data_IF_115204270322
#
_entry.id   IF_115204270322
#
_cell.length_a   1.000
_cell.length_b   1.000
_cell.length_c   1.000
_cell.angle_alpha   90.00
_cell.angle_beta   90.00
_cell.angle_gamma   90.00
#
_symmetry.space_group_name_H-M   'P 1'
#
loop_
_entity.id
_entity.type
_entity.pdbx_description
1 polymer ?
#
# COMPACT_ATOMS: atom_id res chain seq x y z
N UNK A 1 -41.92 0.27 27.26
CA UNK A 1 -40.45 -0.21 26.98
C UNK A 1 -39.83 0.57 26.03
N UNK A 2 -38.61 0.98 26.01
CA UNK A 2 -37.60 1.74 25.17
C UNK A 2 -37.37 0.88 24.04
N UNK A 3 -37.68 0.94 22.72
CA UNK A 3 -37.53 0.63 21.91
C UNK A 3 -35.68 0.76 21.73
N UNK A 4 -34.76 -0.41 22.10
CA UNK A 4 -33.35 0.01 21.78
C UNK A 4 -33.13 -0.02 20.84
N UNK A 5 -32.46 1.02 19.92
CA UNK A 5 -32.41 1.27 18.87
C UNK A 5 -31.05 0.68 17.57
N UNK A 6 -31.09 -0.29 17.21
CA UNK A 6 -30.00 -1.69 17.18
C UNK A 6 -29.02 -0.95 16.54
N UNK A 7 -29.65 0.33 15.63
CA UNK A 7 -28.82 1.31 14.75
C UNK A 7 -27.67 2.27 15.88
N UNK A 8 -28.51 2.68 17.10
CA UNK A 8 -27.69 3.40 18.16
C UNK A 8 -25.74 3.46 17.99
N UNK A 9 -25.81 1.78 17.79
CA UNK A 9 -24.37 1.58 18.47
C UNK A 9 -23.27 1.83 16.96
N UNK A 10 -23.76 2.55 15.45
CA UNK A 10 -23.05 3.09 14.64
C UNK A 10 -22.31 4.24 14.77
N UNK A 11 -20.97 4.71 14.25
CA UNK A 11 -20.33 6.10 15.50
C UNK A 11 -21.50 6.98 14.13
N UNK A 12 -21.28 8.49 14.74
CA UNK A 12 -21.97 9.50 14.35
C UNK A 12 -20.72 9.75 13.26
N UNK A 13 -21.53 9.76 11.96
CA UNK A 13 -20.20 10.65 10.83
C UNK A 13 -19.75 12.21 11.35
N UNK A 14 -18.75 12.44 12.04
CA UNK A 14 -18.52 13.74 12.27
C UNK A 14 -17.31 13.42 12.48
N UNK A 15 -16.23 13.49 11.52
CA UNK A 15 -14.75 14.01 11.65
C UNK A 15 -14.25 15.13 12.42
N UNK A 16 -13.23 14.94 12.85
CA UNK A 16 -12.62 16.59 13.25
C UNK A 16 -11.94 16.67 11.91
N UNK A 17 -11.24 18.48 11.78
CA UNK A 17 -10.69 18.81 10.63
C UNK A 17 -9.57 18.36 10.60
N UNK A 18 -9.13 17.81 9.55
CA UNK A 18 -7.29 18.19 9.42
C UNK A 18 -6.46 19.43 9.46
N UNK A 19 -6.00 18.82 10.67
CA UNK A 19 -4.89 20.07 11.53
C UNK A 19 -3.35 19.20 10.51
N UNK A 20 -2.24 20.73 10.89
CA UNK A 20 -1.16 20.61 10.68
C UNK A 20 -0.32 19.64 10.94
N UNK A 21 -0.70 18.98 12.34
CA UNK A 21 -0.04 17.96 13.27
C UNK A 21 -0.77 16.64 13.15
N UNK A 22 -1.02 16.32 12.30
CA UNK A 22 -1.90 15.04 12.34
C UNK A 22 -1.13 14.10 11.76
N UNK A 23 -1.35 12.94 11.92
CA UNK A 23 -0.13 11.85 11.93
C UNK A 23 -1.22 11.23 10.62
N UNK A 24 -0.05 9.95 9.61
CA UNK A 24 -0.24 9.59 8.37
C UNK A 24 -1.42 8.20 9.26
N UNK A 25 -1.53 7.83 10.44
CA UNK A 25 -2.20 6.93 10.88
C UNK A 25 -3.59 7.24 11.30
N UNK A 26 -3.60 8.32 12.03
CA UNK A 26 -4.65 9.17 12.63
C UNK A 26 -5.13 10.23 11.17
N UNK A 27 -4.97 10.04 10.49
CA UNK A 27 -5.16 10.64 9.03
C UNK A 27 -6.08 9.82 8.73
N UNK A 28 -5.51 8.54 8.14
CA UNK A 28 -6.63 7.24 7.70
C UNK A 28 -7.72 7.00 8.81
N UNK A 29 -7.49 6.52 10.13
CA UNK A 29 -8.40 6.28 11.11
C UNK A 29 -9.74 7.11 11.20
N UNK A 30 -8.92 8.50 11.12
CA UNK A 30 -10.08 9.88 11.86
C UNK A 30 -11.08 10.44 10.76
N UNK A 31 -10.36 10.04 9.62
CA UNK A 31 -10.98 10.84 7.96
C UNK A 31 -11.35 10.08 7.09
N UNK A 32 -10.83 9.27 6.64
CA UNK A 32 -10.64 8.69 5.46
C UNK A 32 -12.25 7.08 5.56
N UNK A 33 -13.42 7.83 5.61
CA UNK A 33 -14.71 6.93 6.28
C UNK A 33 -15.56 6.53 5.29
N UNK A 34 -15.14 6.85 3.50
CA UNK A 34 -15.94 6.20 3.00
C UNK A 34 -15.35 6.19 1.52
N UNK A 35 -15.55 5.49 0.59
CA UNK A 35 -15.22 5.17 -0.97
C UNK A 35 -13.88 4.51 -0.75
N UNK A 36 -12.96 4.55 -1.45
CA UNK A 36 -11.44 3.90 -1.72
C UNK A 36 -10.95 4.46 -0.64
N UNK A 37 -11.04 5.90 0.45
CA UNK A 37 -10.51 6.03 1.66
C UNK A 37 -10.83 4.98 2.59
N UNK A 38 -12.11 4.91 3.06
CA UNK A 38 -12.88 3.94 3.46
C UNK A 38 -12.25 2.31 3.44
N UNK A 39 -11.89 2.16 2.33
CA UNK A 39 -11.46 0.68 1.79
C UNK A 39 -10.04 0.13 2.46
N UNK A 40 -9.07 1.92 2.13
CA UNK A 40 -7.73 1.82 2.67
C UNK A 40 -7.83 1.65 4.18
N UNK A 41 -8.42 2.21 4.60
CA UNK A 41 -8.91 2.69 6.23
C UNK A 41 -9.18 1.01 6.90
N UNK A 42 -9.86 0.60 6.61
CA UNK A 42 -10.44 -1.11 6.95
C UNK A 42 -9.24 -1.97 6.37
N UNK A 43 -8.40 -1.88 5.36
CA UNK A 43 -7.10 -2.59 5.06
C UNK A 43 -5.96 -2.51 6.30
N UNK A 44 -6.20 -0.86 6.83
CA UNK A 44 -5.12 -0.63 7.85
C UNK A 44 -5.21 -1.15 9.20
N UNK A 45 -6.58 -0.51 9.39
CA UNK A 45 -7.08 -1.60 10.98
C UNK A 45 -6.91 -3.14 10.22
N UNK A 46 -7.76 -4.06 9.41
CA UNK A 46 -7.06 -5.46 9.81
C UNK A 46 -5.84 -6.21 9.66
N UNK A 47 -5.35 -5.23 8.72
CA UNK A 47 -3.80 -5.43 9.29
C UNK A 47 -2.99 -5.46 10.38
N UNK A 48 -3.16 -4.12 11.05
CA UNK A 48 -2.33 -3.55 11.94
C UNK A 48 -3.41 -4.21 13.18
N UNK A 49 -4.69 -4.69 13.58
CA UNK A 49 -5.10 -5.22 14.61
C UNK A 49 -5.80 -6.75 14.56
N UNK A 50 -5.22 -7.41 13.24
CA UNK A 50 -5.74 -8.59 13.44
C UNK A 50 -4.70 -9.53 12.59
N UNK A 51 -4.27 -8.98 11.72
CA UNK A 51 -2.99 -9.90 10.50
C UNK A 51 -1.58 -9.79 11.40
N UNK A 52 -0.96 -8.80 11.93
CA UNK A 52 0.13 -8.93 12.62
C UNK A 52 0.22 -8.99 13.80
N UNK A 53 -0.77 -8.92 14.86
CA UNK A 53 -0.49 -9.34 15.98
C UNK A 53 -1.04 -10.86 16.12
N UNK A 54 -0.69 -11.52 17.31
CA UNK A 54 -0.70 -13.07 17.30
C UNK A 54 0.03 -13.70 16.51
N UNK A 55 1.29 -13.66 16.14
CA UNK A 55 1.86 -14.13 14.91
C UNK A 55 1.46 -15.02 13.73
N UNK A 56 0.43 -14.14 13.52
CA UNK A 56 -0.41 -14.15 12.17
C UNK A 56 1.03 -14.52 11.05
N UNK A 57 0.61 -15.70 10.27
CA UNK A 57 1.22 -15.38 8.67
C UNK A 57 0.75 -15.07 7.92
N UNK A 58 1.59 -14.42 7.48
CA UNK A 58 1.40 -12.95 5.81
C UNK A 58 1.73 -13.51 4.36
N UNK A 59 1.52 -13.69 3.76
CA UNK A 59 1.73 -14.31 2.75
C UNK A 59 1.13 -13.08 2.07
N UNK A 60 2.14 -12.76 0.66
CA UNK A 60 2.04 -11.72 0.39
C UNK A 60 1.46 -12.26 -1.80
N UNK A 61 0.87 -11.81 -2.45
CA UNK A 61 0.71 -11.94 -3.82
C UNK A 61 0.97 -10.69 -4.47
N UNK A 62 2.23 -11.11 -5.31
CA UNK A 62 2.77 -9.82 -5.97
C UNK A 62 2.11 -9.75 -7.96
N UNK A 63 1.99 -9.06 -8.66
CA UNK A 63 1.89 -8.62 -9.88
C UNK A 63 1.98 -7.37 -10.15
N UNK A 64 1.85 -7.31 -11.50
CA UNK A 64 2.26 -6.00 -12.63
C UNK A 64 3.86 -5.71 -12.16
N UNK A 65 4.34 -4.80 -12.15
CA UNK A 65 5.12 -3.35 -12.02
C UNK A 65 5.45 -2.71 -11.16
N UNK A 66 5.16 -3.70 -9.83
CA UNK A 66 5.62 -2.81 -8.47
C UNK A 66 6.91 -2.57 -7.94
N UNK A 67 8.00 -3.68 -8.21
CA UNK A 67 9.41 -3.23 -7.96
C UNK A 67 9.83 -1.75 -8.95
N UNK A 68 9.50 -1.75 -9.92
CA UNK A 68 9.89 -1.05 -10.79
C UNK A 68 9.33 0.41 -10.98
N UNK A 69 8.41 0.04 -10.35
CA UNK A 69 7.85 1.24 -9.56
C UNK A 69 7.74 1.82 -7.82
N UNK A 70 9.22 1.25 -7.97
CA UNK A 70 9.85 1.64 -6.49
C UNK A 70 9.21 0.84 -5.34
N UNK A 71 7.88 0.24 -5.26
CA UNK A 71 7.59 -0.37 -4.51
C UNK A 71 8.36 -1.21 -3.55
N UNK A 72 9.81 -1.84 -4.50
CA UNK A 72 10.19 -2.88 -3.91
C UNK A 72 10.79 -1.82 -2.65
N UNK A 73 11.60 -1.48 -2.77
CA UNK A 73 12.74 -0.19 -2.00
C UNK A 73 11.53 0.33 -0.74
N UNK A 74 10.68 1.26 -1.44
CA UNK A 74 10.13 2.06 -0.30
C UNK A 74 9.08 0.83 0.58
N UNK A 75 8.22 -0.18 0.10
CA UNK A 75 7.44 -0.69 1.23
C UNK A 75 7.50 -1.86 1.38
N UNK A 76 7.72 -3.07 0.05
CA UNK A 76 8.14 -4.21 0.56
C UNK A 76 9.53 -4.81 1.29
N UNK A 77 10.44 -3.96 1.10
CA UNK A 77 12.04 -4.53 1.57
C UNK A 77 11.98 -4.19 3.32
N UNK A 78 10.94 -2.82 3.62
CA UNK A 78 10.73 -2.60 4.90
C UNK A 78 10.29 -3.42 5.69
N UNK A 79 9.05 -3.87 5.13
CA UNK A 79 7.99 -5.08 6.03
C UNK A 79 8.66 -6.06 5.72
N UNK A 80 9.29 -6.87 4.66
CA UNK A 80 10.19 -8.21 4.87
C UNK A 80 11.32 -8.19 6.11
N UNK A 81 11.76 -7.17 5.77
CA UNK A 81 12.81 -6.40 7.08
C UNK A 81 12.55 -6.62 8.65
N UNK A 82 11.72 -6.00 8.93
CA UNK A 82 10.79 -5.81 9.88
C UNK A 82 10.14 -7.67 10.59
N UNK A 83 10.43 -8.72 9.21
CA UNK A 83 9.51 -9.93 10.20
C UNK A 83 8.10 -10.11 9.97
N UNK A 84 7.31 -8.82 9.11
CA UNK A 84 6.30 -9.03 8.92
C UNK A 84 5.59 -9.77 7.98
N UNK A 85 6.46 -10.60 6.72
CA UNK A 85 6.37 -11.01 5.28
C UNK A 85 6.80 -12.79 5.84
N UNK A 86 6.11 -13.50 5.76
CA UNK A 86 6.49 -14.75 5.84
C UNK A 86 6.53 -15.36 4.11
N UNK A 87 5.67 -14.94 3.08
CA UNK A 87 6.23 -15.34 1.96
C UNK A 87 5.68 -14.65 0.79
N UNK A 88 6.16 -14.40 -0.20
CA UNK A 88 6.06 -14.09 -1.75
C UNK A 88 5.50 -15.10 -2.62
N UNK A 89 4.44 -14.44 -3.24
CA UNK A 89 4.47 -15.15 -4.46
C UNK A 89 4.63 -13.78 -5.56
N UNK A 90 5.10 -13.74 -6.61
CA UNK A 90 5.59 -13.27 -7.84
C UNK A 90 5.67 -13.17 -8.88
N UNK A 91 5.25 -12.29 -10.03
CA UNK A 91 5.86 -12.74 -11.17
C UNK A 91 7.36 -12.33 -11.65
N UNK A 92 8.47 -12.91 -12.42
CA UNK A 92 8.92 -12.48 -13.12
C UNK A 92 9.35 -11.82 -13.29
N UNK A 93 8.93 -10.57 -13.65
CA UNK A 93 9.11 -9.21 -13.96
C UNK A 93 9.22 -8.75 -12.16
N UNK A 94 8.82 -8.42 -11.33
CA UNK A 94 9.29 -8.12 -10.20
C UNK A 94 10.61 -9.06 -9.69
N UNK A 95 10.99 -9.81 -10.09
CA UNK A 95 12.53 -10.24 -9.74
C UNK A 95 13.29 -9.47 -10.67
N UNK A 96 12.80 -9.65 -11.66
CA UNK A 96 14.06 -9.00 -12.94
C UNK A 96 14.27 -7.56 -12.49
N UNK A 97 13.32 -6.60 -12.18
CA UNK A 97 13.51 -5.10 -11.80
C UNK A 97 13.92 -4.90 -10.68
N UNK A 98 13.58 -5.66 -9.54
CA UNK A 98 14.30 -5.62 -8.17
C UNK A 98 15.97 -6.00 -8.40
N UNK A 99 16.40 -7.44 -9.50
CA UNK A 99 17.94 -7.15 -9.78
C UNK A 99 18.37 -6.13 -10.36
N UNK A 100 17.74 -5.45 -11.35
CA UNK A 100 18.26 -3.74 -11.55
C UNK A 100 18.95 -3.25 -10.99
N UNK A 101 18.12 -2.99 -9.47
CA UNK A 101 18.42 -1.79 -8.64
C UNK A 101 19.70 -2.95 -7.56
N UNK A 102 19.72 -4.23 -7.23
CA UNK A 102 20.81 -4.91 -6.60
C UNK A 102 21.63 -5.03 -7.36
N UNK A 103 21.81 -4.82 -8.97
CA UNK A 103 23.14 -4.51 -9.87
C UNK A 103 23.48 -2.90 -10.25
N UNK A 104 23.15 -2.14 -9.29
CA UNK A 104 22.93 -0.53 -9.52
C UNK A 104 22.67 0.29 -10.58
N UNK A 105 21.76 -0.34 -11.55
CA UNK A 105 21.41 -0.42 -12.88
C UNK A 105 20.04 0.79 -12.79
N UNK A 106 20.44 2.11 -13.51
CA UNK A 106 19.80 3.13 -13.85
C UNK A 106 18.13 2.84 -13.99
N UNK A 107 17.35 3.33 -13.13
CA UNK A 107 15.78 2.90 -13.71
C UNK A 107 15.25 4.72 -13.74
N UNK A 108 15.30 5.06 -14.70
CA UNK A 108 13.96 6.35 -14.31
C UNK A 108 12.51 6.33 -14.37
N UNK A 109 12.13 7.63 -13.90
CA UNK A 109 10.80 7.74 -14.14
C UNK A 109 10.31 8.20 -15.35
N UNK A 110 9.48 7.39 -16.00
CA UNK A 110 9.14 7.88 -17.49
C UNK A 110 7.63 8.71 -17.68
N UNK A 111 7.45 8.96 -18.75
CA UNK A 111 5.99 9.38 -18.96
C UNK A 111 4.98 9.06 -19.76
N UNK A 112 4.15 8.22 -19.51
CA UNK A 112 2.85 8.30 -20.53
C UNK A 112 2.79 9.09 -21.50
N UNK A 113 2.97 10.36 -22.13
CA UNK A 113 2.76 11.15 -23.18
C UNK A 113 4.38 11.20 -23.96
N UNK A 114 5.68 10.28 -23.58
CA UNK A 114 6.88 10.20 -24.40
C UNK A 114 5.96 9.53 -25.73
N UNK A 115 7.02 9.52 -26.51
CA UNK A 115 6.80 9.44 -28.10
C UNK A 115 7.68 8.21 -27.67
N UNK A 116 7.09 6.98 -28.25
CA UNK A 116 7.24 5.39 -28.20
C UNK A 116 8.28 5.28 -29.20
N UNK A 117 7.83 6.01 -30.54
CA UNK A 117 9.08 5.43 -31.64
C UNK A 117 10.47 6.42 -31.59
N UNK A 118 10.33 7.63 -30.87
CA UNK A 118 11.35 7.90 -30.52
C UNK A 118 12.22 7.25 -29.51
N UNK A 119 11.67 6.92 -27.97
CA UNK A 119 12.36 6.19 -26.97
C UNK A 119 12.75 5.06 -27.49
N UNK A 120 12.60 4.25 -28.41
CA UNK A 120 12.84 3.09 -29.43
C UNK A 120 14.16 3.64 -30.02
N UNK A 121 14.16 4.68 -30.99
CA UNK A 121 15.30 5.14 -31.58
C UNK A 121 16.68 5.41 -30.57
N UNK A 122 15.91 5.71 -29.22
CA UNK A 122 17.45 6.28 -28.49
C UNK A 122 17.81 4.87 -27.48
N UNK A 123 17.07 3.73 -27.97
CA UNK A 123 17.47 2.48 -27.54
C UNK A 123 16.94 2.23 -25.70
N UNK A 124 15.51 3.40 -25.70
CA UNK A 124 14.92 3.42 -23.98
C UNK A 124 14.28 1.71 -24.27
#
# INVERSE_FOLDING_TARGET
MSKTNKFAAYPRLNPIGVGKDISAADLIDGTFLAYNGGRLREAAKLLAGKMLPDDGFIGLSLTGALTPAGLGKSCLLPLMKAGFVDWIVSTGANLYHDLHYGLDMALYQGSPFLDDVELRREGV
#
